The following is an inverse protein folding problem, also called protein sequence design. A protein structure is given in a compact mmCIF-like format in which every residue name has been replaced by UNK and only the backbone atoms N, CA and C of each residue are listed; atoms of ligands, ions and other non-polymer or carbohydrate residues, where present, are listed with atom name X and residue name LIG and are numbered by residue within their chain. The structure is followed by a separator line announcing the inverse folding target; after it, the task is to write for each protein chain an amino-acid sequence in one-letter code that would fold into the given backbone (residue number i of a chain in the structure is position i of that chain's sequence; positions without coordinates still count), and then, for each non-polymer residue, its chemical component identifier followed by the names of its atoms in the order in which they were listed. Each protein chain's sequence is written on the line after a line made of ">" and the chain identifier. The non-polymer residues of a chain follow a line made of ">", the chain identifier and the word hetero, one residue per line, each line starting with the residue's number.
data_IF_049961772951
#
_entry.id   IF_049961772951
#
_cell.length_a   1.000
_cell.length_b   1.000
_cell.length_c   1.000
_cell.angle_alpha   90.00
_cell.angle_beta   90.00
_cell.angle_gamma   90.00
#
_symmetry.space_group_name_H-M   'P 1'
#
loop_
_entity.id
_entity.type
_entity.pdbx_description
1 polymer ?
#
# COMPACT_ATOMS: atom_id res chain seq x y z
N UNK A 1 16.29 -51.04 -31.20
CA UNK A 1 15.06 -50.60 -31.84
C UNK A 1 14.68 -49.34 -31.15
N UNK A 2 14.07 -48.43 -31.36
CA UNK A 2 13.31 -47.63 -31.00
C UNK A 2 14.15 -46.27 -29.86
N UNK A 3 15.13 -45.45 -29.91
CA UNK A 3 15.44 -44.65 -29.29
C UNK A 3 14.00 -43.69 -28.95
N UNK A 4 14.14 -43.77 -27.40
CA UNK A 4 13.00 -42.60 -26.89
C UNK A 4 12.56 -41.31 -27.92
N UNK A 5 11.84 -41.20 -29.47
CA UNK A 5 11.28 -39.78 -28.78
C UNK A 5 9.84 -39.06 -27.68
N UNK A 6 10.60 -38.56 -27.13
CA UNK A 6 9.81 -37.71 -26.70
C UNK A 6 10.39 -36.32 -26.33
N UNK A 7 9.59 -35.38 -27.70
CA UNK A 7 10.36 -34.28 -27.76
C UNK A 7 9.81 -33.41 -26.78
N UNK A 8 10.78 -33.26 -25.63
CA UNK A 8 10.17 -32.64 -24.58
C UNK A 8 10.58 -30.97 -24.99
N UNK A 9 9.40 -29.84 -25.03
CA UNK A 9 9.11 -28.93 -25.10
C UNK A 9 9.96 -28.00 -23.95
N UNK A 10 10.76 -26.74 -24.74
CA UNK A 10 11.37 -25.80 -23.59
C UNK A 10 10.11 -25.07 -22.84
N UNK A 11 10.25 -25.18 -21.71
CA UNK A 11 9.43 -24.13 -20.86
C UNK A 11 9.21 -22.98 -20.99
N UNK A 12 10.18 -22.44 -21.78
CA UNK A 12 10.28 -20.60 -22.00
C UNK A 12 9.61 -19.96 -23.70
N UNK A 13 10.69 -21.01 -24.28
CA UNK A 13 10.10 -20.47 -25.85
C UNK A 13 9.04 -21.71 -26.50
N UNK A 14 9.16 -23.02 -25.95
CA UNK A 14 8.04 -23.68 -26.87
C UNK A 14 8.71 -24.87 -27.72
N UNK A 15 9.91 -24.29 -27.86
CA UNK A 15 10.70 -25.11 -29.16
C UNK A 15 11.30 -26.60 -28.68
N UNK A 16 11.01 -27.79 -29.21
CA UNK A 16 12.18 -29.17 -29.15
C UNK A 16 13.32 -28.88 -28.18
N UNK A 17 13.64 -29.35 -27.33
CA UNK A 17 14.69 -29.27 -26.36
C UNK A 17 15.47 -30.51 -27.31
N UNK A 18 16.69 -30.23 -27.72
CA UNK A 18 18.04 -30.80 -28.37
C UNK A 18 18.19 -32.11 -27.46
N UNK A 19 18.33 -33.40 -28.56
CA UNK A 19 18.67 -34.82 -27.39
C UNK A 19 19.77 -34.50 -27.03
N UNK A 20 19.93 -35.29 -26.15
CA UNK A 20 21.64 -35.20 -25.22
C UNK A 20 22.23 -36.54 -25.50
N UNK A 21 23.53 -35.94 -25.42
CA UNK A 21 24.81 -37.27 -25.85
C UNK A 21 24.83 -37.92 -25.02
N UNK A 22 24.85 -37.79 -23.60
CA UNK A 22 24.59 -38.37 -22.27
C UNK A 22 23.22 -38.70 -21.75
N UNK A 23 22.07 -39.99 -21.72
CA UNK A 23 21.38 -40.12 -21.25
C UNK A 23 21.24 -40.39 -19.55
N UNK A 24 22.49 -40.06 -18.84
CA UNK A 24 22.45 -39.78 -17.71
C UNK A 24 22.04 -38.71 -16.90
N UNK A 25 21.29 -38.02 -16.03
CA UNK A 25 20.73 -37.40 -15.47
C UNK A 25 19.71 -36.77 -15.49
N UNK A 26 19.37 -35.42 -14.71
CA UNK A 26 17.67 -35.02 -15.14
C UNK A 26 17.89 -34.42 -16.32
N UNK A 27 16.82 -34.89 -16.95
CA UNK A 27 16.31 -33.83 -18.05
C UNK A 27 16.17 -32.67 -18.34
N UNK A 28 16.57 -31.92 -19.32
CA UNK A 28 16.53 -30.66 -19.68
C UNK A 28 15.12 -29.93 -19.56
N UNK A 29 14.82 -28.88 -18.92
CA UNK A 29 13.87 -27.99 -19.02
C UNK A 29 13.73 -27.00 -19.98
N UNK A 30 14.68 -26.59 -20.25
CA UNK A 30 15.16 -25.56 -21.62
C UNK A 30 16.04 -25.73 -22.25
N UNK A 31 15.50 -25.10 -23.80
CA UNK A 31 16.52 -25.81 -24.78
C UNK A 31 18.11 -25.21 -25.19
N UNK A 32 17.83 -24.30 -24.01
CA UNK A 32 19.27 -23.26 -23.97
C UNK A 32 19.74 -22.37 -22.75
N UNK A 33 20.63 -22.56 -22.69
CA UNK A 33 21.42 -21.50 -20.80
C UNK A 33 20.72 -20.21 -21.36
N UNK A 34 20.13 -19.86 -22.79
CA UNK A 34 19.78 -18.10 -23.04
C UNK A 34 18.04 -18.47 -22.41
N UNK A 35 17.68 -19.51 -22.87
CA UNK A 35 15.54 -19.26 -22.02
C UNK A 35 15.32 -19.87 -20.81
N UNK A 36 17.21 -20.22 -20.32
CA UNK A 36 17.19 -20.84 -19.05
C UNK A 36 17.28 -19.10 -18.30
N UNK A 37 18.26 -18.23 -18.46
CA UNK A 37 18.55 -17.63 -17.89
C UNK A 37 17.87 -16.07 -18.23
N UNK A 38 16.61 -16.18 -19.21
CA UNK A 38 15.15 -15.49 -19.77
C UNK A 38 14.44 -15.97 -18.35
N UNK A 39 14.38 -17.23 -18.49
CA UNK A 39 13.12 -17.78 -17.45
C UNK A 39 13.66 -17.36 -15.96
N UNK A 40 14.82 -17.39 -16.10
CA UNK A 40 15.25 -16.75 -14.57
C UNK A 40 14.61 -15.20 -14.14
N UNK A 41 15.37 -14.38 -15.09
CA UNK A 41 15.24 -13.08 -15.10
C UNK A 41 13.39 -12.54 -14.95
N UNK A 42 12.79 -13.47 -15.90
CA UNK A 42 11.31 -13.07 -15.74
C UNK A 42 10.31 -13.80 -14.33
N UNK A 43 11.25 -14.64 -13.74
CA UNK A 43 10.69 -14.84 -12.49
C UNK A 43 11.11 -13.75 -11.42
N UNK A 44 12.05 -13.31 -11.35
CA UNK A 44 12.79 -12.17 -10.54
C UNK A 44 12.18 -10.88 -11.02
N UNK A 45 11.80 -10.12 -11.83
CA UNK A 45 10.65 -9.81 -12.21
C UNK A 45 9.13 -9.16 -11.48
N UNK A 46 8.61 -11.27 -11.86
CA UNK A 46 7.35 -11.16 -11.25
C UNK A 46 7.49 -10.90 -9.82
N UNK A 47 8.09 -11.63 -8.95
CA UNK A 47 8.82 -11.67 -7.46
C UNK A 47 8.65 -9.91 -7.12
N UNK A 48 9.19 -9.15 -7.83
CA UNK A 48 9.46 -7.99 -7.64
C UNK A 48 7.98 -7.15 -7.58
N UNK A 49 7.09 -7.65 -8.97
CA UNK A 49 6.13 -6.87 -9.27
C UNK A 49 4.96 -7.16 -7.74
N UNK A 50 4.74 -8.75 -7.93
CA UNK A 50 4.08 -8.92 -6.61
C UNK A 50 4.75 -8.48 -5.28
N UNK A 51 5.95 -8.26 -5.07
CA UNK A 51 6.39 -7.43 -3.71
C UNK A 51 5.58 -6.05 -4.03
N UNK A 52 5.70 -5.51 -5.10
CA UNK A 52 4.94 -3.70 -5.27
C UNK A 52 3.49 -4.09 -4.71
N UNK A 53 2.83 -5.29 -5.48
CA UNK A 53 1.22 -5.44 -5.41
C UNK A 53 1.02 -5.77 -4.00
N UNK A 54 1.80 -6.10 -3.27
CA UNK A 54 1.67 -6.75 -1.57
C UNK A 54 1.88 -5.36 -1.21
N UNK A 55 2.68 -4.54 -1.27
CA UNK A 55 2.93 -3.43 -0.90
C UNK A 55 1.85 -2.63 -1.24
N UNK A 56 1.36 -2.29 -2.24
CA UNK A 56 0.20 -1.23 -2.36
C UNK A 56 -0.87 -1.79 -2.00
N UNK A 57 -1.70 -2.98 -1.73
CA UNK A 57 -2.64 -3.93 -1.22
C UNK A 57 -2.17 -3.53 0.36
N UNK A 58 -1.12 -3.41 1.35
CA UNK A 58 -1.35 -3.03 2.24
C UNK A 58 -1.71 -1.77 2.37
N UNK A 59 -0.88 -0.98 1.59
CA UNK A 59 -1.59 0.56 1.90
C UNK A 59 -2.97 0.96 1.65
N UNK A 60 -3.63 -0.07 0.47
CA UNK A 60 -4.87 0.00 0.55
C UNK A 60 -5.66 0.01 1.55
N UNK A 61 -5.50 -0.93 2.34
CA UNK A 61 -5.91 -1.93 3.47
C UNK A 61 -5.87 -0.62 4.77
N UNK A 62 -4.90 0.04 4.65
CA UNK A 62 -4.63 0.79 5.80
C UNK A 62 -4.90 2.12 5.42
N UNK A 63 -5.88 2.14 4.02
CA UNK A 63 -6.97 3.32 3.96
C UNK A 63 -8.15 3.18 4.02
N UNK A 64 -8.80 1.85 3.89
CA UNK A 64 -9.76 1.61 5.21
C UNK A 64 -10.24 2.61 5.97
N UNK A 65 -9.47 2.16 6.80
CA UNK A 65 -9.68 3.65 8.17
C UNK A 65 -9.23 4.52 6.88
N UNK A 66 -10.37 5.01 7.03
CA UNK A 66 -10.32 6.57 6.19
C UNK A 66 -9.49 7.59 5.98
N UNK A 67 -8.90 8.30 5.27
CA UNK A 67 -8.19 9.51 5.53
C UNK A 67 -8.28 10.14 7.06
N UNK A 68 -7.04 9.61 7.73
CA UNK A 68 -7.01 10.36 8.86
C UNK A 68 -7.73 11.77 9.64
N UNK A 69 -8.65 12.57 8.28
CA UNK A 69 -8.94 13.90 8.66
C UNK A 69 -10.36 13.79 8.36
N UNK A 70 -10.98 12.69 7.53
CA UNK A 70 -12.26 12.14 7.25
C UNK A 70 -12.71 11.00 8.86
N UNK A 71 -11.57 10.73 9.41
CA UNK A 71 -12.11 9.92 10.23
C UNK A 71 -12.09 11.03 11.71
N UNK A 72 -11.47 12.11 11.60
CA UNK A 72 -11.34 13.16 12.74
C UNK A 72 -12.64 13.87 12.73
N UNK A 73 -13.16 13.83 11.17
CA UNK A 73 -14.31 15.30 10.85
C UNK A 73 -15.61 13.88 11.39
N UNK A 74 -15.39 12.94 11.23
CA UNK A 74 -16.34 11.62 11.73
C UNK A 74 -17.16 11.93 13.23
N UNK A 75 -15.56 11.56 13.71
CA UNK A 75 -15.63 11.37 15.31
C UNK A 75 -16.25 12.79 16.19
N UNK A 76 -15.62 13.75 15.58
CA UNK A 76 -15.74 15.38 15.94
C UNK A 76 -17.99 15.42 15.80
N UNK A 77 -18.18 15.12 14.76
CA UNK A 77 -19.48 15.24 14.22
C UNK A 77 -20.52 14.96 15.70
N UNK A 78 -19.86 13.14 15.66
CA UNK A 78 -20.72 12.54 16.46
C UNK A 78 -20.89 12.46 17.75
N UNK A 79 -19.67 13.18 18.20
CA UNK A 79 -19.14 13.75 19.55
C UNK A 79 -20.30 14.84 19.77
N UNK A 80 -19.64 15.95 19.00
CA UNK A 80 -20.86 17.09 18.97
C UNK A 80 -22.71 16.70 18.87
N UNK A 81 -23.09 16.02 17.87
CA UNK A 81 -24.20 15.52 18.07
C UNK A 81 -24.57 14.78 19.56
N UNK A 82 -23.75 13.51 20.08
CA UNK A 82 -23.74 13.24 21.75
C UNK A 82 -24.69 14.23 23.00
N UNK A 83 -22.91 15.48 22.25
CA UNK A 83 -23.38 16.59 23.70
C UNK A 83 -24.61 17.61 23.74
N UNK A 84 -24.87 17.36 22.10
CA UNK A 84 -26.30 18.25 22.05
C UNK A 84 -27.43 17.72 22.42
N UNK A 85 -27.65 15.92 22.22
CA UNK A 85 -28.57 15.17 22.76
C UNK A 85 -28.29 15.22 24.64
N UNK A 86 -26.97 15.19 25.46
CA UNK A 86 -27.13 15.27 26.42
C UNK A 86 -27.62 16.69 26.94
N UNK A 87 -27.22 17.82 26.49
CA UNK A 87 -27.59 19.02 26.65
C UNK A 87 -29.37 19.53 26.33
N UNK A 88 -29.92 18.59 25.48
CA UNK A 88 -30.99 19.26 25.17
C UNK A 88 -32.16 18.40 26.21
N UNK A 89 -31.45 17.69 27.06
CA UNK A 89 -32.14 16.23 28.12
C UNK A 89 -32.06 17.64 29.17
N UNK A 90 -31.73 18.74 29.40
CA UNK A 90 -31.52 19.47 30.44
C UNK A 90 -30.72 19.66 31.51
N UNK A 91 -29.82 18.28 31.58
CA UNK A 91 -28.80 18.00 32.46
C UNK A 91 -27.50 16.97 32.45
N UNK A 92 -26.78 17.72 32.48
CA UNK A 92 -25.37 16.47 32.31
C UNK A 92 -24.96 16.25 33.65
N UNK A 93 -25.43 14.61 33.71
CA UNK A 93 -24.88 14.17 34.84
C UNK A 93 -23.40 14.74 35.57
N UNK A 94 -23.03 14.78 36.67
CA UNK A 94 -21.94 15.64 37.05
C UNK A 94 -20.89 14.28 36.85
N UNK A 95 -21.43 12.85 36.81
CA UNK A 95 -20.42 11.54 36.23
C UNK A 95 -19.95 12.22 34.73
N UNK A 96 -20.15 12.79 33.54
CA UNK A 96 -20.10 13.16 32.48
C UNK A 96 -19.31 14.35 31.94
N UNK A 97 -19.50 15.45 32.93
CA UNK A 97 -18.95 16.36 32.78
C UNK A 97 -17.39 16.82 32.46
N UNK A 98 -16.95 15.73 33.09
CA UNK A 98 -15.32 15.89 32.04
C UNK A 98 -15.42 15.45 30.96
N UNK A 99 -16.10 14.12 30.49
CA UNK A 99 -16.15 13.83 29.10
C UNK A 99 -16.65 14.91 27.90
N UNK A 100 -17.67 15.28 28.74
CA UNK A 100 -18.52 16.55 27.88
C UNK A 100 -17.16 17.56 27.56
N UNK A 101 -16.60 18.14 28.32
CA UNK A 101 -15.56 18.94 28.27
C UNK A 101 -14.49 18.87 27.74
N UNK A 102 -14.21 17.71 27.29
CA UNK A 102 -13.04 16.93 26.99
C UNK A 102 -13.42 16.46 25.34
N UNK A 103 -14.42 16.48 24.91
CA UNK A 103 -15.35 16.71 23.76
C UNK A 103 -15.52 17.95 23.28
N UNK A 104 -15.73 18.91 23.96
CA UNK A 104 -15.63 20.37 23.58
C UNK A 104 -14.13 20.75 22.98
N UNK A 105 -13.49 20.50 23.81
CA UNK A 105 -11.85 20.71 23.56
C UNK A 105 -11.07 20.18 22.73
N UNK A 106 -11.31 18.67 22.27
CA UNK A 106 -11.28 18.16 21.19
C UNK A 106 -11.83 18.76 19.82
N UNK A 107 -13.24 19.27 19.69
CA UNK A 107 -14.02 19.80 18.34
C UNK A 107 -13.21 21.50 18.68
N UNK A 108 -12.96 22.07 19.55
CA UNK A 108 -12.15 23.56 19.38
C UNK A 108 -10.87 23.24 18.95
N UNK A 109 -10.30 22.10 19.08
CA UNK A 109 -8.89 21.76 18.87
C UNK A 109 -8.74 21.86 16.84
N UNK A 110 -9.81 20.64 16.83
CA UNK A 110 -10.32 20.59 15.51
C UNK A 110 -10.42 21.44 14.40
N UNK A 111 -11.11 22.44 15.04
CA UNK A 111 -11.55 23.85 14.13
C UNK A 111 -10.13 24.88 14.27
N UNK A 112 -9.26 24.96 14.82
CA UNK A 112 -8.00 25.44 14.94
C UNK A 112 -6.98 24.87 13.98
N UNK A 113 -7.11 23.46 13.89
CA UNK A 113 -6.09 22.85 12.86
C UNK A 113 -6.86 23.15 11.25
N UNK A 114 -7.26 24.45 10.38
CA UNK A 114 -7.23 24.33 9.73
C UNK A 114 -5.99 25.13 9.15
N UNK A 115 -4.88 24.49 7.77
CA UNK A 115 -3.86 24.97 8.29
C UNK A 115 -3.87 26.14 7.11
N UNK A 116 -3.17 27.04 7.79
CA UNK A 116 -3.31 28.13 7.03
C UNK A 116 -2.56 28.03 5.93
N UNK A 117 -3.09 28.39 4.83
CA UNK A 117 -2.72 28.37 3.56
C UNK A 117 -1.49 29.52 3.25
N UNK A 118 -0.30 28.22 3.03
CA UNK A 118 1.35 29.19 3.16
C UNK A 118 1.18 30.10 2.24
N UNK A 119 1.58 31.06 2.72
CA UNK A 119 1.74 32.76 1.85
C UNK A 119 2.93 32.25 0.76
N UNK A 120 2.21 33.11 -0.54
CA UNK A 120 3.09 32.78 -1.77
C UNK A 120 4.43 32.45 -1.21
N UNK A 121 5.37 33.46 -0.34
CA UNK A 121 6.48 33.82 0.19
C UNK A 121 7.14 32.83 0.38
N UNK A 122 6.48 32.15 1.61
CA UNK A 122 6.66 31.35 2.30
C UNK A 122 7.14 29.98 1.61
N UNK A 123 5.80 29.43 0.38
CA UNK A 123 6.03 28.72 -0.62
C UNK A 123 7.16 28.49 -1.16
N UNK A 124 7.39 30.37 -2.18
CA UNK A 124 9.20 29.92 -2.54
C UNK A 124 10.22 29.82 -1.68
N UNK A 125 10.04 29.72 0.10
CA UNK A 125 11.06 29.82 0.27
C UNK A 125 11.36 27.85 0.60
N UNK A 126 10.28 27.49 0.62
CA UNK A 126 10.80 26.28 0.93
C UNK A 126 10.64 25.25 -0.21
N UNK A 127 10.35 25.23 -1.64
CA UNK A 127 10.92 25.21 -2.69
C UNK A 127 12.47 25.65 -2.99
N UNK A 128 12.46 26.53 -2.44
CA UNK A 128 14.31 26.84 -2.43
C UNK A 128 15.47 25.85 -1.63
N UNK A 129 14.91 25.69 -0.42
CA UNK A 129 15.13 24.94 0.46
C UNK A 129 15.09 23.53 -0.03
N UNK A 130 14.31 22.77 0.04
CA UNK A 130 14.29 21.43 -0.95
C UNK A 130 15.07 20.99 -2.26
N UNK A 131 15.21 21.99 -2.91
CA UNK A 131 16.39 22.44 -3.90
C UNK A 131 17.79 22.31 -3.33
N UNK A 132 18.36 22.57 -2.46
CA UNK A 132 19.61 22.17 -1.33
C UNK A 132 19.99 21.46 -1.03
N UNK A 133 18.40 20.47 -0.84
CA UNK A 133 18.65 18.79 0.33
C UNK A 133 19.18 17.82 -1.23
N UNK A 134 19.17 18.23 -2.64
CA UNK A 134 18.89 17.11 -3.34
C UNK A 134 20.09 17.38 -4.28
#
# INVERSE_FOLDING_TARGET
>A
MTGAETSQKCAWCGNEIPPRIDPRGRKARYCSGACRAAAARERTRNAHQDELKRAQECAQDSFVLGNPSEILATVVTEIDATTRLIRDRGDVPASCEEMVNAARALVAAAEQQTPQALTRQQRRRLAREQKKTR
#
